data_IF_000354791480
#
_entry.id   IF_000354791480
#
_cell.length_a   1.000
_cell.length_b   1.000
_cell.length_c   1.000
_cell.angle_alpha   90.00
_cell.angle_beta   90.00
_cell.angle_gamma   90.00
#
_symmetry.space_group_name_H-M   'P 1'
#
loop_
_entity.id
_entity.type
_entity.pdbx_description
1 polymer ?
#
# COMPACT_ATOMS: atom_id res chain seq x y z
N UNK A 1 -2.67 13.73 -5.71
CA UNK A 1 -2.82 12.29 -5.27
C UNK A 1 -3.01 13.06 -3.63
N UNK A 2 -4.28 12.54 -3.19
CA UNK A 2 -4.65 12.66 -1.75
C UNK A 2 -6.02 13.58 -1.77
N UNK A 3 -6.21 14.03 -0.51
CA UNK A 3 -5.33 13.94 0.74
C UNK A 3 -5.25 12.94 1.31
N UNK A 4 -4.04 12.35 2.10
CA UNK A 4 -3.39 11.30 2.89
C UNK A 4 -3.73 12.20 4.47
N UNK A 5 -4.05 11.14 5.65
CA UNK A 5 -4.59 11.50 6.71
C UNK A 5 -2.70 11.10 7.28
N UNK A 6 -1.86 10.92 7.35
CA UNK A 6 -0.40 10.62 7.32
C UNK A 6 0.34 10.50 6.57
N UNK A 7 1.69 10.87 6.94
CA UNK A 7 2.98 10.38 6.04
C UNK A 7 3.20 8.89 5.98
N UNK A 8 2.46 7.85 7.36
CA UNK A 8 2.79 6.14 6.96
C UNK A 8 1.55 6.15 6.07
N UNK A 9 0.84 6.34 5.51
CA UNK A 9 -0.30 5.83 4.22
C UNK A 9 0.21 6.59 3.55
N UNK A 10 0.75 7.40 3.02
CA UNK A 10 0.96 7.94 1.70
C UNK A 10 2.54 7.11 1.64
N UNK A 11 2.93 7.03 2.82
CA UNK A 11 4.62 5.77 2.24
C UNK A 11 4.04 4.16 1.78
N UNK A 12 2.80 3.85 2.68
CA UNK A 12 2.66 2.29 2.34
C UNK A 12 1.93 2.32 1.14
N UNK A 13 0.83 3.36 0.61
CA UNK A 13 0.25 3.70 -0.83
C UNK A 13 1.45 3.71 -1.74
N UNK A 14 2.18 4.12 -1.41
CA UNK A 14 3.22 4.05 -2.91
C UNK A 14 4.51 3.09 -2.89
N UNK A 15 4.46 2.23 -1.84
CA UNK A 15 5.18 1.08 -1.57
C UNK A 15 4.57 0.30 -2.26
N UNK A 16 3.11 0.05 -2.16
CA UNK A 16 1.87 -1.01 -2.92
C UNK A 16 2.47 -0.54 -4.04
N UNK A 17 1.54 0.67 -4.73
CA UNK A 17 2.25 1.06 -6.79
C UNK A 17 3.45 1.07 -6.71
N UNK A 18 4.15 0.84 -6.70
CA UNK A 18 5.65 0.34 -6.91
C UNK A 18 5.50 -0.88 -7.05
N UNK A 19 5.15 -1.72 -5.88
CA UNK A 19 5.72 -2.89 -6.00
C UNK A 19 4.59 -4.05 -7.27
N UNK A 20 3.06 -3.30 -7.22
CA UNK A 20 2.36 -3.84 -8.00
C UNK A 20 2.49 -3.69 -9.64
N UNK A 21 3.10 -1.78 -9.55
CA UNK A 21 3.47 -1.52 -10.68
C UNK A 21 4.88 -1.88 -11.51
N UNK A 22 5.61 -2.66 -11.12
CA UNK A 22 7.15 -2.59 -10.93
C UNK A 22 7.76 -1.32 -10.98
N UNK A 23 7.30 -0.01 -10.42
CA UNK A 23 7.66 1.11 -11.24
C UNK A 23 9.34 0.95 -10.91
N UNK A 24 10.58 2.06 -11.24
CA UNK A 24 11.87 1.97 -10.74
C UNK A 24 11.83 2.89 -9.37
N UNK A 25 12.51 2.28 -8.64
CA UNK A 25 12.56 2.68 -7.35
C UNK A 25 14.38 3.86 -6.96
N UNK A 26 14.82 3.10 -8.09
CA UNK A 26 16.32 3.53 -7.77
C UNK A 26 16.23 5.42 -8.17
N UNK A 27 17.78 5.76 -7.95
CA UNK A 27 18.33 7.28 -8.19
C UNK A 27 18.74 7.17 -9.62
N UNK A 28 18.34 5.95 -10.52
CA UNK A 28 18.70 6.71 -11.61
C UNK A 28 18.03 7.75 -12.59
N UNK A 29 18.82 8.24 -13.22
CA UNK A 29 18.09 9.47 -14.32
C UNK A 29 18.22 8.85 -15.49
N UNK A 30 16.38 9.45 -16.35
CA UNK A 30 16.08 9.08 -17.61
C UNK A 30 16.13 9.89 -18.17
N UNK A 31 16.54 9.73 -19.76
CA UNK A 31 16.76 8.86 -20.36
C UNK A 31 18.54 8.81 -20.12
N UNK A 32 18.91 9.24 -19.77
CA UNK A 32 20.44 9.77 -19.97
C UNK A 32 21.56 7.88 -19.11
N UNK A 33 20.64 7.39 -18.29
CA UNK A 33 21.12 6.08 -18.09
C UNK A 33 20.55 4.29 -18.53
N UNK A 34 20.17 4.97 -19.90
CA UNK A 34 19.31 3.89 -21.06
C UNK A 34 20.61 3.24 -21.09
N UNK A 35 20.86 1.72 -21.22
CA UNK A 35 22.20 0.96 -21.43
C UNK A 35 23.24 1.10 -20.86
N UNK A 36 23.17 1.95 -20.01
CA UNK A 36 24.46 2.13 -19.05
C UNK A 36 24.27 1.29 -17.64
N UNK A 37 25.34 0.08 -17.59
CA UNK A 37 25.89 -0.64 -16.44
C UNK A 37 24.88 -2.18 -16.54
N UNK A 38 25.10 -2.89 -15.58
CA UNK A 38 24.08 -4.03 -15.32
C UNK A 38 22.88 -3.91 -14.59
N UNK A 39 21.45 -4.26 -14.99
CA UNK A 39 20.18 -3.94 -14.37
C UNK A 39 20.31 -4.16 -12.70
N UNK A 40 19.99 -3.69 -11.62
CA UNK A 40 19.53 -3.54 -10.20
C UNK A 40 18.83 -5.35 -9.66
N UNK A 41 19.29 -5.73 -9.14
CA UNK A 41 18.64 -6.59 -8.49
C UNK A 41 17.20 -6.50 -8.19
N UNK A 42 16.59 -5.34 -7.87
CA UNK A 42 15.07 -5.31 -8.17
C UNK A 42 14.57 -5.78 -9.72
N UNK A 43 15.50 -5.56 -10.70
CA UNK A 43 14.64 -5.78 -12.08
C UNK A 43 15.07 -7.56 -12.17
N UNK A 44 16.16 -8.34 -11.15
CA UNK A 44 16.62 -9.56 -11.34
C UNK A 44 15.10 -10.67 -10.60
N UNK A 45 14.90 -9.94 -9.20
CA UNK A 45 13.71 -10.22 -8.63
C UNK A 45 12.48 -10.45 -9.01
N UNK A 46 12.34 -9.44 -10.42
CA UNK A 46 10.93 -8.92 -11.33
C UNK A 46 10.29 -7.71 -10.32
N UNK A 47 10.47 -7.35 -9.34
CA UNK A 47 10.11 -5.87 -8.76
C UNK A 47 10.64 -4.54 -9.45
N UNK A 48 11.35 -4.73 -10.71
CA UNK A 48 11.10 -3.28 -11.70
C UNK A 48 11.21 -3.72 -13.01
N UNK A 49 10.50 -2.72 -13.47
CA UNK A 49 10.10 -3.14 -15.20
C UNK A 49 11.19 -3.17 -15.45
N UNK A 50 12.62 -2.64 -15.18
CA UNK A 50 13.76 -2.50 -15.90
C UNK A 50 13.97 -1.02 -17.21
N UNK A 51 13.57 0.07 -16.15
CA UNK A 51 13.72 1.14 -17.10
C UNK A 51 14.54 1.47 -17.82
N UNK A 52 15.99 1.22 -16.98
CA UNK A 52 17.49 1.28 -17.67
C UNK A 52 17.50 0.71 -18.62
N UNK A 53 16.68 -0.40 -19.04
CA UNK A 53 17.52 -1.21 -20.29
C UNK A 53 17.08 -0.38 -21.81
N UNK A 54 16.11 0.37 -21.58
CA UNK A 54 15.71 1.36 -22.50
C UNK A 54 14.89 0.59 -23.68
N UNK A 55 14.24 -0.51 -22.97
CA UNK A 55 13.28 -1.49 -23.95
C UNK A 55 11.37 -1.01 -23.64
N UNK A 56 11.17 -0.42 -23.31
CA UNK A 56 10.62 0.72 -22.78
C UNK A 56 10.04 1.67 -23.52
N UNK A 57 9.09 1.94 -24.41
CA UNK A 57 8.70 3.44 -24.93
C UNK A 57 8.26 4.29 -24.05
N UNK A 58 8.27 5.44 -24.15
CA UNK A 58 7.81 6.40 -23.55
C UNK A 58 6.72 6.18 -23.62
N UNK A 59 5.36 5.95 -24.72
CA UNK A 59 4.28 5.77 -24.15
C UNK A 59 3.82 4.99 -23.29
N UNK A 60 4.66 3.39 -23.44
CA UNK A 60 4.01 2.66 -22.45
C UNK A 60 4.61 2.95 -21.07
N UNK A 61 5.39 3.55 -20.87
CA UNK A 61 6.10 4.15 -19.53
C UNK A 61 4.58 4.76 -19.10
N UNK A 62 3.98 5.65 -19.78
CA UNK A 62 3.07 6.94 -19.83
C UNK A 62 2.00 6.04 -19.28
N UNK A 63 1.72 5.20 -20.55
CA UNK A 63 0.49 4.10 -19.84
C UNK A 63 0.62 3.55 -18.50
N UNK A 64 1.59 2.92 -18.17
CA UNK A 64 1.83 2.52 -16.78
C UNK A 64 1.62 2.98 -15.53
N UNK A 65 2.10 4.68 -15.79
CA UNK A 65 2.03 5.34 -14.69
C UNK A 65 0.68 6.08 -14.76
N UNK A 66 -0.65 6.35 -15.60
CA UNK A 66 -1.50 6.75 -15.66
C UNK A 66 -2.45 5.77 -14.95
N UNK A 67 -1.99 4.22 -15.09
CA UNK A 67 -2.85 3.08 -14.48
C UNK A 67 -2.99 3.01 -12.61
N UNK A 68 -1.39 3.42 -12.67
CA UNK A 68 -0.61 3.82 -11.39
C UNK A 68 -1.27 5.01 -10.76
N UNK A 69 -1.69 6.06 -11.26
CA UNK A 69 -2.23 7.22 -10.83
C UNK A 69 -4.03 6.73 -10.28
N UNK A 70 -4.55 6.00 -11.64
CA UNK A 70 -5.88 5.82 -11.71
C UNK A 70 -6.07 4.77 -9.99
N UNK A 71 -5.03 4.12 -9.60
CA UNK A 71 -5.44 2.84 -8.84
C UNK A 71 -5.36 3.75 -7.42
N UNK A 72 -4.16 4.78 -7.49
CA UNK A 72 -4.17 5.58 -6.13
C UNK A 72 -5.59 6.19 -5.67
N UNK A 73 -6.51 6.78 -6.98
CA UNK A 73 -7.47 7.54 -6.67
C UNK A 73 -8.67 6.60 -7.00
N UNK A 74 -8.33 5.83 -7.90
CA UNK A 74 -9.94 4.88 -7.16
C UNK A 74 -10.22 3.69 -6.63
N UNK A 75 -8.79 3.30 -5.99
CA UNK A 75 -8.71 2.31 -5.47
C UNK A 75 -8.33 0.86 -6.24
N UNK A 76 -8.50 -0.34 -5.84
CA UNK A 76 -8.04 -1.42 -5.87
C UNK A 76 -9.16 -2.21 -7.41
N UNK A 77 -10.49 -2.00 -6.22
CA UNK A 77 -11.77 -2.49 -7.57
C UNK A 77 -11.60 -1.82 -8.24
N UNK A 78 -12.26 -0.82 -8.78
CA UNK A 78 -12.39 0.16 -9.73
C UNK A 78 -10.60 0.26 -10.63
N UNK A 79 -10.23 -0.22 -10.40
CA UNK A 79 -9.06 -0.04 -10.72
C UNK A 79 -8.40 -1.90 -11.71
N UNK A 80 -8.93 -2.57 -10.91
CA UNK A 80 -9.32 -3.78 -11.12
C UNK A 80 -9.96 -4.23 -12.41
N UNK A 81 -11.46 -3.48 -12.66
CA UNK A 81 -12.57 -3.46 -13.09
C UNK A 81 -11.74 -3.12 -14.82
N UNK A 82 -11.54 -2.20 -14.61
CA UNK A 82 -10.54 -1.41 -16.02
C UNK A 82 -9.87 -1.88 -16.80
N UNK A 83 -8.85 -2.84 -15.83
CA UNK A 83 -7.77 -3.58 -16.57
C UNK A 83 -8.21 -5.03 -17.19
N UNK A 84 -9.25 -5.55 -16.67
CA UNK A 84 -10.04 -6.69 -16.78
C UNK A 84 -10.95 -6.14 -17.76
N UNK A 85 -11.58 -5.16 -18.66
CA UNK A 85 -11.80 -5.05 -19.90
C UNK A 85 -10.83 -4.59 -20.74
N UNK A 86 -9.49 -3.81 -20.14
CA UNK A 86 -8.88 -3.86 -20.75
C UNK A 86 -7.64 -5.16 -21.92
N UNK A 87 -7.95 -5.92 -20.94
CA UNK A 87 -7.29 -7.32 -20.90
C UNK A 87 -8.04 -8.11 -21.55
N UNK A 88 -9.76 -8.14 -21.60
CA UNK A 88 -10.05 -8.93 -23.01
C UNK A 88 -10.20 -8.20 -23.79
N UNK A 89 -10.08 -6.82 -24.46
CA UNK A 89 -9.86 -6.18 -25.44
C UNK A 89 -8.59 -6.20 -26.30
N UNK A 90 -7.70 -6.62 -25.29
CA UNK A 90 -6.34 -6.83 -25.77
C UNK A 90 -6.15 -8.13 -26.39
N UNK A 91 -6.74 -9.21 -25.59
CA UNK A 91 -7.25 -10.74 -25.91
C UNK A 91 -7.95 -10.57 -27.31
N UNK A 92 -9.13 -9.78 -27.69
CA UNK A 92 -9.54 -9.87 -28.54
C UNK A 92 -8.69 -9.63 -29.99
N UNK A 93 -8.30 -8.34 -29.53
CA UNK A 93 -6.99 -8.30 -30.71
C UNK A 93 -6.27 -8.85 -31.11
N UNK A 94 -5.68 -10.12 -30.26
CA UNK A 94 -4.75 -11.36 -30.27
C UNK A 94 -3.17 -10.18 -29.65
N UNK A 95 -3.63 -9.42 -28.93
CA UNK A 95 -2.40 -8.55 -28.05
C UNK A 95 -2.08 -10.08 -27.22
N UNK A 96 -1.49 -10.67 -26.91
CA UNK A 96 -1.43 -12.04 -25.86
C UNK A 96 -0.27 -11.09 -24.73
N UNK A 97 0.51 -10.36 -25.05
CA UNK A 97 1.47 -9.87 -24.32
C UNK A 97 0.91 -8.94 -23.63
N UNK A 98 0.20 -7.95 -24.26
CA UNK A 98 -0.55 -6.89 -23.16
C UNK A 98 -1.51 -7.66 -22.53
N UNK A 99 -2.52 -8.73 -23.01
CA UNK A 99 -3.54 -9.24 -21.77
C UNK A 99 -2.58 -10.09 -20.87
N UNK A 100 -1.29 -10.59 -20.97
CA UNK A 100 -0.83 -11.51 -19.80
C UNK A 100 -0.29 -10.15 -18.92
N UNK A 101 0.26 -9.04 -19.19
CA UNK A 101 0.78 -7.91 -17.99
C UNK A 101 0.16 -7.33 -17.47
N UNK A 102 -1.21 -7.00 -18.18
CA UNK A 102 -2.60 -6.94 -17.33
C UNK A 102 -3.24 -7.78 -16.60
N UNK A 103 -3.21 -8.98 -16.78
CA UNK A 103 -3.36 -10.62 -16.01
C UNK A 103 -2.57 -10.54 -14.95
N UNK A 104 -1.59 -10.27 -14.83
CA UNK A 104 -0.51 -10.52 -13.83
C UNK A 104 -0.16 -9.19 -12.75
N UNK A 105 -0.38 -8.04 -13.30
CA UNK A 105 -1.04 -6.90 -12.37
C UNK A 105 -2.11 -6.94 -11.86
N UNK A 106 -3.17 -7.63 -12.35
CA UNK A 106 -4.42 -7.66 -11.53
C UNK A 106 -4.08 -9.13 -10.40
N UNK A 107 -3.62 -9.48 -10.56
CA UNK A 107 -2.94 -10.48 -9.69
C UNK A 107 -2.12 -10.53 -8.81
N UNK A 108 -1.31 -8.88 -8.79
CA UNK A 108 -0.35 -8.38 -7.80
C UNK A 108 -1.18 -7.68 -7.18
N UNK A 109 -2.13 -7.07 -7.80
CA UNK A 109 -3.21 -6.02 -7.04
C UNK A 109 -3.71 -7.12 -5.81
N UNK A 110 -4.54 -8.45 -6.23
CA UNK A 110 -5.48 -9.53 -5.42
C UNK A 110 -4.11 -9.72 -4.34
N UNK A 111 -3.08 -10.37 -4.40
CA UNK A 111 -2.00 -10.25 -3.78
C UNK A 111 -1.66 -9.42 -2.59
N UNK A 112 -1.65 -7.91 -3.12
CA UNK A 112 -1.51 -6.70 -2.33
C UNK A 112 -2.92 -7.01 -1.31
N UNK A 113 -3.86 -7.11 -1.77
CA UNK A 113 -5.31 -7.01 -0.47
C UNK A 113 -5.55 -7.77 0.23
N UNK A 114 -4.22 -9.09 -0.07
CA UNK A 114 -4.58 -10.14 0.84
C UNK A 114 -3.58 -10.15 1.96
N UNK A 115 -2.56 -9.47 1.74
CA UNK A 115 -1.83 -8.92 2.54
C UNK A 115 -1.81 -8.16 3.61
N UNK A 116 -3.01 -6.98 3.35
CA UNK A 116 -3.97 -7.00 3.96
C UNK A 116 -4.78 -6.83 4.71
N UNK A 117 -4.74 -8.33 4.36
CA UNK A 117 -6.43 -8.96 5.33
C UNK A 117 -5.86 -8.97 6.49
N UNK A 118 -5.50 -8.22 7.49
CA UNK A 118 -5.33 -7.81 9.06
C UNK A 118 -6.82 -8.77 9.94
N UNK A 119 -7.55 -8.27 8.87
CA UNK A 119 -8.94 -8.17 9.48
C UNK A 119 -10.04 -9.20 9.26
N UNK A 120 -10.98 -9.92 9.77
CA UNK A 120 -11.69 -10.75 9.16
C UNK A 120 -12.96 -9.77 7.95
N UNK A 121 -13.38 -10.44 7.43
CA UNK A 121 -13.63 -10.20 6.13
C UNK A 121 -15.26 -8.87 6.38
N UNK A 122 -15.45 -9.63 7.86
CA UNK A 122 -16.76 -8.67 8.12
C UNK A 122 -16.37 -7.03 8.55
N UNK A 123 -15.45 -7.08 8.93
CA UNK A 123 -15.06 -5.81 10.11
C UNK A 123 -14.92 -4.07 8.96
N UNK A 124 -15.51 -3.51 8.82
CA UNK A 124 -15.55 -2.26 7.99
C UNK A 124 -14.83 -0.82 8.95
N UNK A 125 -14.77 -0.91 10.18
CA UNK A 125 -13.74 -0.05 10.94
C UNK A 125 -13.74 -0.34 12.16
N UNK A 126 -12.32 -0.55 12.56
CA UNK A 126 -11.89 -0.85 13.61
C UNK A 126 -10.50 -0.20 13.93
N UNK A 127 -10.14 -0.12 15.35
CA UNK A 127 -9.31 0.35 15.54
C UNK A 127 -8.11 -0.41 16.61
N UNK A 128 -6.90 -0.66 16.08
CA UNK A 128 -6.32 -2.10 16.77
C UNK A 128 -4.97 -1.34 17.67
N UNK A 129 -4.94 -1.80 18.73
CA UNK A 129 -3.82 -1.57 19.90
C UNK A 129 -3.27 -2.01 20.44
N UNK A 130 -2.46 -2.16 20.34
CA UNK A 130 -1.02 -3.04 20.61
C UNK A 130 -0.20 -1.84 21.69
N UNK A 131 0.34 -2.95 22.95
CA UNK A 131 1.16 -2.23 23.57
C UNK A 131 2.51 -3.44 23.34
N UNK A 132 3.64 -2.26 23.41
CA UNK A 132 5.01 -3.30 23.70
C UNK A 132 6.12 -2.49 24.17
N UNK A 133 6.98 -3.57 25.29
CA UNK A 133 7.71 -2.85 25.97
C UNK A 133 8.99 -3.02 25.82
N UNK A 134 9.98 -2.68 26.36
CA UNK A 134 11.39 -2.20 25.80
C UNK A 134 12.33 -0.84 27.06
N UNK A 135 13.19 -2.19 27.91
CA UNK A 135 13.45 -1.62 29.25
C UNK A 135 12.62 -0.59 30.15
N UNK A 136 12.14 0.47 30.41
CA UNK A 136 11.97 1.18 31.14
C UNK A 136 10.66 2.33 30.49
N UNK A 137 10.77 2.12 28.82
CA UNK A 137 9.26 2.72 28.29
C UNK A 137 8.60 1.64 27.66
N UNK A 138 6.86 1.82 27.75
CA UNK A 138 6.05 1.46 27.22
C UNK A 138 5.46 2.03 26.26
N UNK A 139 5.10 1.29 25.24
CA UNK A 139 4.87 1.93 23.36
C UNK A 139 3.08 1.44 23.27
N UNK A 140 2.21 2.40 23.00
CA UNK A 140 1.17 2.17 21.87
C UNK A 140 0.77 2.31 21.38
N UNK A 141 0.67 1.24 20.01
CA UNK A 141 0.73 1.63 18.79
C UNK A 141 -0.77 1.55 18.46
N UNK A 142 -1.71 2.15 17.91
CA UNK A 142 -2.55 2.61 17.29
C UNK A 142 -2.82 2.55 15.84
N UNK A 143 -3.59 1.17 15.30
CA UNK A 143 -3.82 1.24 14.01
C UNK A 143 -5.45 1.36 13.77
N UNK A 144 -5.71 2.52 13.22
CA UNK A 144 -7.28 3.38 12.67
C UNK A 144 -7.59 2.28 11.13
N UNK A 145 -8.24 1.64 11.08
CA UNK A 145 -8.56 0.57 9.98
C UNK A 145 -9.79 2.03 9.49
N UNK A 146 -10.47 1.89 7.47
CA UNK A 146 -11.54 2.18 7.85
C UNK A 146 -11.89 1.79 6.01
N UNK A 147 -12.80 1.17 6.32
CA UNK A 147 -13.37 0.90 4.79
C UNK A 147 -12.64 -0.21 4.29
N UNK A 148 -12.34 -1.31 5.68
CA UNK A 148 -11.31 -2.59 5.67
C UNK A 148 -9.84 -2.20 5.14
N UNK A 149 -9.20 -0.69 5.36
CA UNK A 149 -7.89 -0.80 4.89
C UNK A 149 -7.62 0.85 6.10
N UNK A 150 -6.14 0.29 6.22
CA UNK A 150 -5.20 1.01 6.95
C UNK A 150 -5.53 2.14 6.51
N UNK A 151 -6.42 3.24 7.62
CA UNK A 151 -6.07 4.64 7.31
C UNK A 151 -5.30 5.36 8.27
N UNK A 152 -4.70 5.05 9.27
CA UNK A 152 -3.75 5.60 9.88
C UNK A 152 -2.98 4.72 11.25
N UNK A 153 -2.36 5.13 11.24
CA UNK A 153 -1.12 5.12 12.50
C UNK A 153 -0.43 5.74 13.18
N UNK A 154 -1.04 5.67 14.54
CA UNK A 154 -0.07 6.44 15.79
C UNK A 154 0.31 5.88 16.77
N UNK A 155 1.25 6.45 17.42
CA UNK A 155 2.71 5.80 18.51
C UNK A 155 2.84 6.62 19.55
N UNK A 156 2.21 5.96 20.43
CA UNK A 156 2.52 6.80 21.99
C UNK A 156 3.34 6.27 22.95
N UNK A 157 4.49 7.16 23.33
CA UNK A 157 5.37 6.56 23.97
C UNK A 157 5.13 7.18 25.96
N UNK A 158 5.35 6.18 26.31
CA UNK A 158 5.24 6.20 28.02
C UNK A 158 6.51 6.06 28.70
N UNK A 159 6.86 6.67 29.78
CA UNK A 159 8.31 7.16 30.40
C UNK A 159 8.17 5.94 31.77
N UNK A 160 6.88 5.51 31.93
CA UNK A 160 6.44 4.96 33.30
C UNK A 160 6.21 3.67 33.28
N UNK A 161 6.81 2.32 33.45
CA UNK A 161 6.10 1.16 33.65
C UNK A 161 4.37 1.04 34.37
N UNK A 162 3.70 1.02 33.44
CA UNK A 162 2.26 0.79 34.53
C UNK A 162 1.84 -1.33 33.81
N UNK A 163 1.01 -1.35 34.88
CA UNK A 163 0.29 -2.72 34.01
C UNK A 163 -0.24 -2.35 32.99
N UNK A 164 -0.14 -3.48 31.85
CA UNK A 164 -0.45 -3.32 30.31
C UNK A 164 -2.10 -3.08 30.21
N UNK A 165 -2.76 -3.94 31.47
CA UNK A 165 -4.72 -3.62 31.80
C UNK A 165 -4.65 -2.34 31.99
N UNK A 166 -4.29 -1.19 32.96
CA UNK A 166 -3.99 -0.34 33.40
C UNK A 166 -3.86 1.06 32.83
N UNK A 167 -2.54 0.69 31.60
CA UNK A 167 -2.35 1.59 30.71
C UNK A 167 -2.84 1.71 29.78
N UNK A 168 -3.82 0.37 28.98
CA UNK A 168 -4.72 0.16 27.93
C UNK A 168 -5.89 1.20 28.34
N UNK A 169 -6.70 0.72 29.58
CA UNK A 169 -7.71 1.69 30.04
C UNK A 169 -7.49 3.11 29.86
N UNK A 170 -6.46 3.51 30.79
CA UNK A 170 -6.54 4.83 30.85
C UNK A 170 -6.49 5.14 29.77
N UNK A 171 -5.30 5.02 28.38
CA UNK A 171 -5.52 4.99 26.80
C UNK A 171 -6.48 5.41 26.96
N UNK A 172 -7.52 4.33 26.34
CA UNK A 172 -8.95 4.02 26.14
C UNK A 172 -9.54 5.04 26.33
N UNK A 173 -9.81 5.23 27.94
CA UNK A 173 -10.55 6.26 28.14
C UNK A 173 -9.96 7.67 27.44
N UNK A 174 -9.15 8.02 27.89
CA UNK A 174 -8.31 9.31 27.66
C UNK A 174 -8.31 10.16 25.61
N UNK A 175 -8.42 8.83 24.61
CA UNK A 175 -8.32 8.87 23.63
C UNK A 175 -9.43 9.34 23.02
N UNK A 176 -10.47 8.10 23.82
CA UNK A 176 -11.99 8.66 23.17
C UNK A 176 -12.88 9.13 23.75
N UNK A 177 -12.33 9.38 24.92
CA UNK A 177 -13.04 10.80 24.81
C UNK A 177 -13.27 12.09 24.56
N UNK A 178 -12.05 12.42 23.72
CA UNK A 178 -11.44 13.31 22.10
C UNK A 178 -11.88 13.31 21.10
N UNK A 179 -12.19 12.03 20.90
CA UNK A 179 -11.92 11.07 19.37
C UNK A 179 -13.29 11.90 18.89
N UNK A 180 -13.51 12.43 17.71
CA UNK A 180 -14.72 13.05 16.95
C UNK A 180 -15.51 11.79 16.73
N UNK A 181 -15.42 10.57 16.53
CA UNK A 181 -15.58 9.04 15.82
C UNK A 181 -14.81 8.13 16.68
N UNK A 182 -16.35 7.36 17.16
CA UNK A 182 -15.87 5.74 17.99
C UNK A 182 -15.73 4.58 16.81
N UNK A 183 -14.75 3.98 16.54
CA UNK A 183 -15.17 2.45 15.38
C UNK A 183 -16.21 1.91 15.88
N UNK A 184 -16.89 0.78 14.93
CA UNK A 184 -17.71 -0.65 15.48
C UNK A 184 -16.88 -1.12 16.49
N UNK A 185 -15.57 -1.37 16.13
CA UNK A 185 -14.61 -2.75 17.16
C UNK A 185 -13.12 -2.20 17.33
N UNK A 186 -13.29 -2.54 18.56
CA UNK A 186 -11.72 -2.30 19.38
C UNK A 186 -10.91 -3.74 19.39
N UNK A 187 -10.00 -3.41 19.20
CA UNK A 187 -8.75 -4.65 18.58
C UNK A 187 -8.03 -4.63 19.36
N UNK A 188 -7.60 -5.46 20.92
CA UNK A 188 -6.90 -5.42 21.68
C UNK A 188 -5.08 -6.49 21.71
#
# INVERSE_FOLDING_TARGET
>A
LGPYMSGFVAKEAVKEVNKVFRLPTCQKSFPASFHRGRPCLNYHLQQCMGLCRGNISQQAYQEIMQQAIAYLKNGSTASVQQMQQEMEAAAERLDFERAAILRDRMKAIAKAGETQKILDSDIKEADVLAVSESGEKQCISLLLYRNRRLFDKQTYLFSQLEPTAGLLASFIGQYYDQAEKIPSDLLL
#
